data_IF_180057076725
#
_entry.id   IF_180057076725
#
_cell.length_a   1.000
_cell.length_b   1.000
_cell.length_c   1.000
_cell.angle_alpha   90.00
_cell.angle_beta   90.00
_cell.angle_gamma   90.00
#
_symmetry.space_group_name_H-M   'P 1'
#
loop_
_entity.id
_entity.type
_entity.pdbx_description
1 polymer ?
#
# COMPACT_ATOMS: atom_id res chain seq x y z
N UNK A 1 1.88 -30.52 3.20
CA UNK A 1 2.25 -31.44 3.89
C UNK A 1 1.56 -31.68 5.13
N UNK A 2 1.17 -32.30 5.97
CA UNK A 2 1.13 -33.13 7.12
C UNK A 2 1.80 -32.64 8.40
N UNK A 3 1.80 -32.08 9.58
CA UNK A 3 2.55 -32.18 11.07
C UNK A 3 2.08 -33.72 11.30
N UNK A 4 2.99 -34.10 11.70
CA UNK A 4 2.64 -35.68 11.92
C UNK A 4 3.01 -36.14 13.47
N UNK A 5 2.51 -36.56 13.96
CA UNK A 5 2.31 -36.79 15.61
C UNK A 5 2.17 -38.45 15.66
N UNK A 6 3.02 -39.09 16.26
CA UNK A 6 3.04 -40.20 16.34
C UNK A 6 2.74 -40.87 17.99
N UNK A 7 1.44 -41.53 17.98
CA UNK A 7 1.01 -41.72 19.91
C UNK A 7 1.31 -43.26 19.99
N UNK A 8 2.25 -43.06 21.41
CA UNK A 8 2.60 -44.25 21.39
C UNK A 8 2.35 -44.55 22.93
N UNK A 9 2.20 -45.69 23.10
CA UNK A 9 2.43 -45.88 24.20
C UNK A 9 2.95 -47.29 25.43
N UNK A 10 3.79 -47.36 26.73
CA UNK A 10 4.09 -48.35 26.95
C UNK A 10 3.52 -48.72 28.75
N UNK A 11 3.61 -50.10 28.66
CA UNK A 11 2.80 -50.40 29.90
C UNK A 11 4.06 -50.98 31.18
N UNK A 12 3.50 -50.32 32.14
CA UNK A 12 4.41 -50.56 33.39
C UNK A 12 4.07 -51.46 34.32
N UNK A 13 4.49 -52.37 35.34
CA UNK A 13 3.85 -53.47 36.02
C UNK A 13 3.82 -52.81 37.59
N UNK A 14 4.73 -51.18 37.31
CA UNK A 14 4.42 -50.34 38.71
C UNK A 14 5.65 -49.22 38.22
N UNK A 15 4.85 -48.22 38.83
CA UNK A 15 5.66 -46.93 38.96
C UNK A 15 5.92 -46.35 40.14
N UNK A 16 6.89 -46.02 40.01
CA UNK A 16 7.88 -45.54 39.21
C UNK A 16 8.59 -47.03 38.67
N UNK A 17 9.25 -46.82 37.73
CA UNK A 17 9.80 -48.35 36.63
C UNK A 17 11.03 -49.31 37.76
N UNK A 18 10.79 -49.75 37.90
CA UNK A 18 11.79 -50.95 38.43
C UNK A 18 13.20 -50.63 37.75
N UNK A 19 14.31 -50.04 39.17
CA UNK A 19 15.46 -50.22 39.21
C UNK A 19 15.37 -48.19 39.70
N UNK A 20 14.49 -47.36 39.25
CA UNK A 20 14.42 -45.91 39.60
C UNK A 20 14.36 -45.71 41.30
N UNK A 21 15.18 -44.98 42.04
CA UNK A 21 14.81 -44.79 43.50
C UNK A 21 14.74 -43.30 43.61
N UNK A 22 14.57 -42.37 42.47
CA UNK A 22 14.04 -41.07 43.09
C UNK A 22 12.69 -40.81 42.95
N UNK A 23 12.43 -39.34 43.76
CA UNK A 23 10.66 -39.19 43.34
C UNK A 23 10.10 -39.85 42.20
N UNK A 24 8.65 -40.13 41.83
CA UNK A 24 8.17 -40.40 40.79
C UNK A 24 7.87 -40.00 40.25
N UNK A 25 7.96 -38.11 40.42
CA UNK A 25 7.14 -37.30 39.55
C UNK A 25 8.67 -36.75 38.90
N UNK A 26 9.76 -37.38 38.67
CA UNK A 26 11.37 -36.66 38.28
C UNK A 26 11.43 -38.07 37.56
N UNK A 27 10.60 -38.59 37.04
CA UNK A 27 11.15 -40.04 36.25
C UNK A 27 11.78 -39.53 34.70
N UNK A 28 13.06 -40.11 34.65
CA UNK A 28 13.82 -39.38 33.38
C UNK A 28 13.32 -39.82 32.25
N UNK A 29 13.31 -39.36 31.09
CA UNK A 29 12.08 -39.99 29.79
C UNK A 29 13.02 -40.90 29.20
N UNK A 30 14.26 -40.91 29.23
CA UNK A 30 14.96 -42.23 28.48
C UNK A 30 14.44 -43.20 29.46
N UNK A 31 14.14 -42.89 30.92
CA UNK A 31 13.49 -44.72 31.15
C UNK A 31 12.39 -44.96 30.29
N UNK A 32 10.87 -43.89 30.39
CA UNK A 32 10.15 -44.07 29.87
C UNK A 32 10.07 -44.44 27.96
N UNK A 33 10.37 -43.89 27.29
CA UNK A 33 10.96 -43.98 26.43
C UNK A 33 11.48 -45.17 25.79
N UNK A 34 11.66 -46.59 25.84
CA UNK A 34 11.95 -47.30 25.87
C UNK A 34 10.48 -48.44 25.27
N UNK A 35 10.70 -49.25 24.35
CA UNK A 35 9.83 -50.24 24.27
C UNK A 35 8.63 -49.85 23.75
N UNK A 36 8.21 -49.02 23.37
CA UNK A 36 6.90 -48.30 22.97
C UNK A 36 6.09 -48.89 21.65
N UNK A 37 4.95 -49.49 22.37
CA UNK A 37 4.32 -49.37 21.37
C UNK A 37 3.15 -48.57 20.61
N UNK A 38 3.55 -48.47 19.11
CA UNK A 38 2.71 -47.15 18.34
C UNK A 38 1.54 -47.62 18.38
N UNK A 39 0.91 -47.05 18.80
CA UNK A 39 -1.14 -46.80 18.75
C UNK A 39 -1.12 -46.50 17.03
N UNK A 40 -0.89 -44.99 16.60
CA UNK A 40 -1.06 -44.41 15.72
C UNK A 40 -0.05 -43.70 15.12
N UNK A 41 -0.40 -42.92 13.93
CA UNK A 41 0.36 -41.52 13.08
C UNK A 41 -0.40 -40.67 12.52
N UNK A 42 -0.81 -39.72 13.19
CA UNK A 42 -1.76 -38.76 12.60
C UNK A 42 -1.15 -38.25 12.26
N UNK A 43 -2.00 -36.79 11.35
CA UNK A 43 -1.62 -36.07 10.44
C UNK A 43 -2.19 -34.36 10.51
N UNK A 44 -1.93 -33.43 10.78
CA UNK A 44 -2.05 -32.56 11.18
C UNK A 44 -1.90 -31.43 10.27
N UNK A 45 -3.12 -31.24 9.30
CA UNK A 45 -3.23 -29.91 8.55
C UNK A 45 -3.29 -28.92 8.74
N UNK A 46 -2.82 -27.82 8.41
CA UNK A 46 -2.85 -25.85 8.80
C UNK A 46 -3.57 -25.85 7.28
N UNK A 47 -5.34 -25.69 7.63
CA UNK A 47 -5.34 -25.44 6.10
C UNK A 47 -5.37 -23.85 5.76
N UNK A 48 -5.33 -23.69 4.51
CA UNK A 48 -4.76 -22.24 3.86
C UNK A 48 -6.61 -21.57 4.02
N UNK A 49 -6.20 -20.44 4.57
CA UNK A 49 -7.78 -19.33 4.70
C UNK A 49 -8.35 -19.58 3.97
N UNK A 50 -9.99 -19.30 3.51
CA UNK A 50 -10.69 -19.00 2.24
C UNK A 50 -9.82 -17.68 1.48
N UNK A 51 -10.14 -17.42 0.38
CA UNK A 51 -9.44 -16.27 -0.58
C UNK A 51 -7.56 -16.06 -0.39
N UNK A 52 -7.19 -16.63 0.37
CA UNK A 52 -5.84 -15.80 -0.14
C UNK A 52 -4.84 -15.90 -0.99
N UNK A 53 -5.39 -17.36 -1.58
CA UNK A 53 -4.33 -17.65 -2.90
C UNK A 53 -5.13 -16.64 -4.05
N UNK A 54 -6.09 -16.24 -4.03
CA UNK A 54 -6.79 -15.30 -4.68
C UNK A 54 -6.32 -13.68 -4.85
N UNK A 55 -5.99 -13.46 -3.58
CA UNK A 55 -5.46 -12.22 -2.95
C UNK A 55 -4.48 -12.05 -3.05
N UNK A 56 -3.37 -12.91 -2.55
CA UNK A 56 -1.94 -13.30 -3.14
C UNK A 56 -1.70 -13.31 -4.82
N UNK A 57 -2.74 -13.59 -5.85
CA UNK A 57 -1.81 -13.60 -7.14
C UNK A 57 -3.06 -12.02 -7.79
N UNK A 58 -3.83 -11.12 -6.97
CA UNK A 58 -4.06 -9.92 -7.21
C UNK A 58 -2.81 -9.13 -6.64
N UNK A 59 -2.35 -9.19 -5.76
CA UNK A 59 -1.35 -8.32 -5.41
C UNK A 59 -0.11 -8.95 -5.72
N UNK A 60 0.14 -10.00 -6.85
CA UNK A 60 1.41 -10.01 -7.84
C UNK A 60 0.94 -9.51 -9.18
N UNK A 61 -0.47 -9.73 -9.37
CA UNK A 61 -0.61 -8.91 -10.51
C UNK A 61 -0.69 -7.16 -10.39
N UNK A 62 -0.94 -6.85 -8.96
CA UNK A 62 -0.34 -5.62 -8.63
C UNK A 62 0.64 -5.05 -8.60
N UNK A 63 1.61 -5.77 -8.71
CA UNK A 63 3.52 -5.25 -8.94
C UNK A 63 3.91 -5.61 -7.08
N UNK A 64 3.01 -5.85 -6.33
CA UNK A 64 2.86 -5.87 -4.56
C UNK A 64 3.65 -7.81 -4.85
N UNK A 65 5.31 -7.52 -4.43
CA UNK A 65 5.90 -8.85 -3.81
C UNK A 65 5.64 -9.23 -1.97
N UNK A 66 4.87 -10.13 -2.00
CA UNK A 66 4.84 -10.85 -0.62
C UNK A 66 6.04 -11.77 -0.61
N UNK A 67 6.40 -11.68 1.11
CA UNK A 67 7.41 -12.27 1.90
C UNK A 67 6.96 -12.91 2.57
N UNK A 68 6.67 -14.78 2.82
CA UNK A 68 6.32 -14.93 4.12
C UNK A 68 7.46 -15.04 5.14
N UNK A 69 6.95 -14.67 6.09
CA UNK A 69 7.92 -15.19 7.69
C UNK A 69 7.55 -15.44 8.39
N UNK A 70 7.98 -16.86 8.75
CA UNK A 70 7.01 -17.93 9.80
C UNK A 70 8.36 -18.10 10.70
N UNK A 71 7.82 -18.53 11.78
CA UNK A 71 8.71 -19.53 12.90
C UNK A 71 8.25 -21.58 12.62
N UNK A 72 7.99 -21.46 11.48
CA UNK A 72 7.51 -22.97 11.33
C UNK A 72 8.74 -23.61 10.73
N UNK A 73 8.47 -25.07 10.70
CA UNK A 73 9.71 -25.75 9.81
C UNK A 73 9.98 -25.40 8.43
N UNK A 74 10.72 -24.99 7.61
CA UNK A 74 11.18 -24.95 6.43
C UNK A 74 10.16 -25.54 5.16
N UNK A 75 9.88 -27.01 5.69
CA UNK A 75 9.15 -27.88 4.44
C UNK A 75 7.60 -27.68 4.85
N UNK A 76 7.32 -27.39 6.03
CA UNK A 76 6.20 -26.73 6.37
C UNK A 76 6.05 -25.33 5.54
N UNK A 77 6.72 -24.34 5.74
CA UNK A 77 7.10 -23.03 5.37
C UNK A 77 6.34 -22.96 3.79
N UNK A 78 7.54 -23.96 2.94
CA UNK A 78 7.49 -24.33 1.60
C UNK A 78 6.11 -24.47 1.25
N UNK A 79 5.57 -25.48 2.16
CA UNK A 79 4.62 -25.91 1.54
C UNK A 79 3.19 -25.17 1.21
N UNK A 80 3.37 -24.63 2.41
CA UNK A 80 2.23 -23.22 2.50
C UNK A 80 2.55 -22.35 1.66
N UNK A 81 3.32 -21.63 1.12
CA UNK A 81 3.96 -20.76 0.57
C UNK A 81 3.92 -20.98 -1.27
N UNK A 82 4.20 -22.40 -1.48
CA UNK A 82 3.64 -22.88 -2.50
C UNK A 82 2.28 -22.98 -2.98
N UNK A 83 1.47 -23.61 -2.01
CA UNK A 83 0.04 -23.66 -2.04
C UNK A 83 -0.74 -21.91 -2.08
N UNK A 84 -0.11 -21.31 -1.76
CA UNK A 84 -0.66 -19.47 -1.82
C UNK A 84 -0.05 -18.93 -2.92
N UNK A 85 1.22 -19.04 -3.76
CA UNK A 85 1.50 -18.85 -5.05
C UNK A 85 2.44 -17.92 -4.51
N UNK A 86 3.00 -18.06 -3.22
CA UNK A 86 4.11 -16.78 -2.78
C UNK A 86 5.09 -17.35 -3.46
N UNK A 87 6.08 -18.96 -2.88
CA UNK A 87 6.94 -19.27 -3.87
C UNK A 87 6.93 -19.41 -4.91
N UNK A 88 7.58 -18.93 -5.50
CA UNK A 88 8.13 -18.92 -7.17
C UNK A 88 9.25 -19.39 -7.42
N UNK A 89 9.38 -20.13 -8.66
CA UNK A 89 10.55 -20.00 -9.45
C UNK A 89 11.18 -19.43 -9.14
N UNK A 90 12.62 -19.79 -8.78
CA UNK A 90 14.15 -18.95 -8.33
C UNK A 90 13.85 -18.21 -7.53
N UNK A 91 13.06 -18.48 -6.24
CA UNK A 91 12.63 -17.37 -5.41
C UNK A 91 13.81 -18.37 -4.23
N UNK A 92 13.75 -17.71 -2.92
CA UNK A 92 15.12 -18.52 -2.14
C UNK A 92 14.25 -18.53 -0.70
N UNK A 93 14.55 -19.85 -0.18
CA UNK A 93 14.18 -19.90 1.09
C UNK A 93 14.91 -20.21 1.85
N UNK A 94 15.06 -19.58 3.36
CA UNK A 94 16.10 -18.79 3.96
C UNK A 94 15.78 -18.99 5.58
N UNK A 95 16.89 -19.87 6.24
CA UNK A 95 16.73 -19.52 7.83
C UNK A 95 17.29 -18.39 8.69
N UNK A 96 16.87 -18.55 9.72
CA UNK A 96 17.12 -17.04 10.66
C UNK A 96 18.61 -17.06 10.82
N UNK A 97 19.30 -17.98 11.36
CA UNK A 97 20.84 -18.81 11.27
C UNK A 97 21.53 -18.07 10.49
N UNK A 98 21.25 -18.65 9.02
CA UNK A 98 21.61 -18.41 7.84
C UNK A 98 21.87 -16.70 7.74
N UNK A 99 20.60 -16.56 7.45
CA UNK A 99 20.78 -15.03 7.04
C UNK A 99 21.43 -14.00 7.99
N UNK A 100 21.46 -14.27 9.40
CA UNK A 100 22.23 -13.52 9.86
C UNK A 100 23.42 -13.51 10.47
N UNK A 101 24.40 -14.95 9.50
CA UNK A 101 25.47 -14.82 9.31
C UNK A 101 26.49 -13.91 7.93
N UNK A 102 25.34 -13.64 7.64
CA UNK A 102 25.46 -12.38 6.19
C UNK A 102 26.12 -11.37 6.53
N UNK A 103 26.61 -10.88 5.66
CA UNK A 103 27.19 -9.57 5.91
C UNK A 103 25.85 -8.62 5.29
N UNK A 104 25.92 -7.34 5.75
CA UNK A 104 25.17 -6.30 5.44
C UNK A 104 24.46 -6.11 3.66
N UNK A 105 25.96 -6.41 2.68
CA UNK A 105 25.76 -6.11 1.46
C UNK A 105 25.03 -7.52 1.11
N UNK A 106 25.44 -8.72 1.69
CA UNK A 106 24.80 -10.03 1.36
C UNK A 106 23.33 -10.00 1.42
N UNK A 107 22.90 -9.46 2.93
CA UNK A 107 21.40 -9.53 2.79
C UNK A 107 21.00 -8.56 1.88
N UNK A 108 21.22 -7.47 1.28
CA UNK A 108 20.80 -6.76 0.28
C UNK A 108 20.68 -7.45 -0.85
N UNK A 109 21.65 -8.13 -1.35
CA UNK A 109 21.55 -8.78 -2.54
C UNK A 109 20.28 -9.88 -2.46
N UNK A 110 20.74 -10.87 -1.53
CA UNK A 110 19.54 -12.18 -1.35
C UNK A 110 18.16 -11.56 -0.95
N UNK A 111 17.75 -10.23 -0.37
CA UNK A 111 16.57 -10.20 0.18
C UNK A 111 15.31 -9.82 -0.54
N UNK A 112 15.66 -9.31 -1.78
CA UNK A 112 14.99 -9.16 -3.16
C UNK A 112 14.58 -10.57 -3.39
N UNK A 113 15.14 -11.45 -3.38
CA UNK A 113 14.87 -12.71 -3.80
C UNK A 113 14.38 -13.49 -2.85
N UNK A 114 14.48 -13.18 -1.59
CA UNK A 114 14.26 -14.26 -0.39
C UNK A 114 12.71 -13.96 -0.66
N UNK A 115 11.65 -15.07 -0.35
CA UNK A 115 10.19 -15.15 -0.73
C UNK A 115 9.80 -15.99 0.84
N UNK A 116 10.60 -16.57 1.55
CA UNK A 116 9.97 -17.43 2.95
C UNK A 116 11.22 -17.15 3.58
N UNK A 117 10.99 -16.60 4.33
CA UNK A 117 12.10 -17.18 6.20
C UNK A 117 11.70 -17.20 7.29
N UNK A 118 12.88 -18.14 7.40
CA UNK A 118 12.07 -18.80 9.14
C UNK A 118 12.56 -17.91 9.92
N UNK A 119 12.29 -16.97 10.67
CA UNK A 119 12.38 -15.97 11.26
C UNK A 119 11.62 -15.95 12.55
N UNK A 120 12.92 -15.72 14.05
CA UNK A 120 12.25 -15.17 15.34
C UNK A 120 11.71 -14.09 15.14
N UNK A 121 11.07 -13.43 16.63
CA UNK A 121 10.84 -11.66 16.19
C UNK A 121 11.45 -10.86 15.66
N UNK A 122 12.91 -11.33 16.35
CA UNK A 122 13.66 -10.08 16.20
C UNK A 122 14.26 -10.18 14.53
N UNK A 123 14.14 -11.01 13.96
CA UNK A 123 14.77 -11.38 12.71
C UNK A 123 13.67 -10.57 11.71
N UNK A 124 12.12 -10.45 11.97
CA UNK A 124 11.26 -9.46 11.17
C UNK A 124 11.43 -8.21 11.15
N UNK A 125 12.42 -7.54 12.33
CA UNK A 125 12.50 -6.44 12.06
C UNK A 125 13.92 -6.27 11.27
N UNK A 126 14.71 -6.71 11.50
CA UNK A 126 15.72 -7.04 10.34
C UNK A 126 15.75 -6.78 8.90
N UNK A 127 14.88 -7.86 8.40
CA UNK A 127 13.99 -7.97 6.86
C UNK A 127 13.44 -6.49 6.89
N UNK A 128 12.69 -5.95 7.55
CA UNK A 128 11.96 -5.01 7.45
C UNK A 128 12.56 -3.32 7.30
N UNK A 129 14.21 -3.31 8.03
CA UNK A 129 14.98 -2.40 7.98
C UNK A 129 15.80 -2.57 6.44
N UNK A 130 16.17 -3.83 6.16
CA UNK A 130 17.14 -3.83 4.98
C UNK A 130 16.14 -3.65 3.81
N UNK A 131 14.73 -4.27 4.04
CA UNK A 131 14.03 -3.54 2.77
C UNK A 131 13.68 -2.18 2.23
N UNK A 132 13.68 -1.65 3.83
CA UNK A 132 13.52 -0.08 3.63
C UNK A 132 14.58 0.70 4.01
N UNK A 133 16.06 0.22 3.78
CA UNK A 133 17.31 0.78 3.25
C UNK A 133 17.19 0.37 1.57
N UNK A 134 16.49 -0.21 0.89
CA UNK A 134 16.63 -0.88 -0.44
C UNK A 134 15.52 0.05 -0.76
N UNK A 135 15.33 1.18 -0.62
CA UNK A 135 14.15 2.08 -0.96
C UNK A 135 12.90 1.52 -1.10
N UNK A 136 12.19 -0.02 -0.51
CA UNK A 136 11.03 -0.17 -0.66
C UNK A 136 10.05 0.72 0.26
N UNK A 137 8.86 0.38 -0.16
CA UNK A 137 7.73 -0.02 1.13
C UNK A 137 7.19 -0.92 1.95
N UNK A 138 7.91 -0.93 2.66
CA UNK A 138 7.15 -2.43 3.19
C UNK A 138 6.26 -2.48 4.48
N UNK A 139 5.23 -3.23 4.49
CA UNK A 139 3.98 -3.08 4.90
C UNK A 139 4.48 -4.76 5.84
N UNK A 140 4.05 -5.10 7.10
CA UNK A 140 3.86 -6.02 7.91
C UNK A 140 2.82 -6.24 8.46
N UNK A 141 2.25 -8.20 8.48
CA UNK A 141 1.12 -7.93 9.28
C UNK A 141 1.24 -9.20 10.17
N UNK A 142 0.98 -8.95 11.47
CA UNK A 142 1.04 -10.24 12.41
C UNK A 142 -0.17 -9.53 13.05
N UNK A 143 -0.27 -10.46 14.41
CA UNK A 143 -1.14 -11.14 15.62
C UNK A 143 -0.34 -11.32 16.58
N UNK A 144 0.89 -11.33 16.71
CA UNK A 144 1.83 -11.90 17.92
C UNK A 144 2.41 -10.17 18.69
N UNK A 145 2.26 -10.41 19.67
CA UNK A 145 2.93 -9.56 20.56
C UNK A 145 4.15 -9.16 20.67
N UNK A 146 5.25 -10.44 20.23
CA UNK A 146 6.48 -10.47 19.68
C UNK A 146 6.50 -9.42 18.78
N UNK A 147 5.90 -9.29 17.63
CA UNK A 147 6.02 -8.14 16.68
C UNK A 147 5.48 -6.68 16.77
N UNK A 148 5.85 -6.39 17.98
CA UNK A 148 5.39 -5.20 17.94
C UNK A 148 6.42 -4.12 17.61
N UNK A 149 7.63 -4.90 17.57
CA UNK A 149 8.49 -3.70 17.50
C UNK A 149 9.20 -3.60 15.39
N UNK A 150 8.28 -4.99 15.20
CA UNK A 150 8.54 -4.85 13.84
C UNK A 150 6.98 -3.94 13.12
N UNK A 151 6.49 -4.08 13.77
CA UNK A 151 4.68 -3.61 12.79
C UNK A 151 4.80 -1.88 13.29
N UNK A 152 5.52 -1.45 13.98
CA UNK A 152 5.82 -0.12 14.58
C UNK A 152 7.17 0.50 13.40
N UNK A 153 7.88 -0.37 13.13
CA UNK A 153 9.21 0.02 12.15
C UNK A 153 8.86 0.57 10.83
N UNK A 154 8.04 -0.59 10.33
CA UNK A 154 7.62 -0.60 8.77
C UNK A 154 7.23 0.94 8.86
N UNK A 155 6.59 0.80 7.24
CA UNK A 155 5.44 1.88 6.96
C UNK A 155 4.46 1.74 6.70
N UNK A 156 3.78 0.70 7.11
CA UNK A 156 1.86 0.50 7.26
C UNK A 156 1.85 -1.06 8.03
N UNK A 157 1.57 -0.94 9.11
CA UNK A 157 1.48 -2.18 9.83
C UNK A 157 -0.16 -3.00 9.87
N UNK A 158 -0.50 -3.73 9.73
CA UNK A 158 -1.56 -4.75 10.12
C UNK A 158 -1.38 -5.59 10.76
N UNK A 159 -3.02 -5.44 12.12
CA UNK A 159 -3.00 -6.62 13.22
C UNK A 159 -4.63 -7.19 12.74
N UNK A 160 -4.37 -8.39 13.27
CA UNK A 160 -5.68 -8.72 12.99
C UNK A 160 -6.44 -9.23 14.39
N UNK A 161 -8.53 -8.29 14.36
CA UNK A 161 -8.89 -8.19 15.25
C UNK A 161 -9.31 -9.49 16.24
N UNK A 162 -9.54 -10.25 15.68
CA UNK A 162 -9.49 -11.27 16.75
C UNK A 162 -8.51 -12.29 17.21
N UNK A 163 -7.44 -12.88 16.18
CA UNK A 163 -6.38 -14.13 16.37
C UNK A 163 -5.44 -13.00 16.95
N UNK A 164 -5.42 -11.39 16.56
CA UNK A 164 -4.30 -10.19 16.85
C UNK A 164 -4.70 -10.23 18.48
N UNK A 165 -2.93 -9.78 19.14
CA UNK A 165 -3.36 -9.84 20.69
C UNK A 165 -3.36 -8.22 20.64
N UNK A 166 -3.39 -7.21 21.88
CA UNK A 166 -4.13 -5.81 21.78
C UNK A 166 -2.66 -5.38 21.86
N UNK A 167 -1.25 -6.10 22.53
CA UNK A 167 -0.28 -4.99 22.05
C UNK A 167 -0.06 -5.12 20.19
N UNK A 168 -0.43 -6.19 19.67
CA UNK A 168 -0.03 -5.82 18.31
C UNK A 168 -1.17 -5.10 17.54
N UNK A 169 -2.49 -4.72 17.98
CA UNK A 169 -3.44 -4.21 17.56
C UNK A 169 -3.10 -2.68 18.02
N UNK A 170 -2.80 -2.36 19.26
CA UNK A 170 -1.88 -1.12 19.56
C UNK A 170 -0.52 -0.46 18.41
N UNK A 171 0.13 -1.66 18.03
CA UNK A 171 1.30 -1.00 17.41
C UNK A 171 1.21 -1.41 15.65
N UNK A 172 -0.26 -1.66 15.44
CA UNK A 172 -0.69 -1.24 13.97
C UNK A 172 -1.22 -0.09 13.66
N UNK A 173 -1.22 0.52 12.06
CA UNK A 173 -2.22 1.41 11.76
C UNK A 173 -3.38 1.18 11.52
N UNK A 174 -3.54 -0.21 10.95
CA UNK A 174 -4.89 -0.57 10.43
C UNK A 174 -4.67 -1.90 11.10
N UNK A 175 -6.32 -2.30 11.64
CA UNK A 175 -6.89 -3.54 11.85
C UNK A 175 -7.86 -4.26 11.36
N UNK A 176 -7.59 -5.41 11.27
CA UNK A 176 -8.31 -6.69 10.04
C UNK A 176 -9.55 -6.69 10.93
N UNK A 177 -10.69 -6.49 10.71
CA UNK A 177 -11.66 -6.78 11.65
C UNK A 177 -12.46 -8.34 11.66
N UNK A 178 -12.14 -9.03 10.60
CA UNK A 178 -12.92 -10.26 9.83
C UNK A 178 -11.41 -11.22 9.45
N UNK A 179 -10.23 -11.16 10.26
CA UNK A 179 -8.97 -11.78 10.02
C UNK A 179 -8.46 -12.90 8.90
N UNK A 180 -9.49 -11.63 7.90
CA UNK A 180 -9.04 -12.22 6.12
C UNK A 180 -8.09 -11.40 5.41
N UNK A 181 -7.29 -12.42 4.81
CA UNK A 181 -6.12 -11.40 3.68
C UNK A 181 -7.15 -10.67 2.80
N UNK A 182 -8.26 -10.43 2.59
CA UNK A 182 -8.60 -10.00 1.28
C UNK A 182 -8.62 -8.44 1.41
N UNK A 183 -9.13 -7.82 2.53
CA UNK A 183 -9.09 -6.63 2.74
C UNK A 183 -7.51 -5.96 2.70
N UNK A 184 -6.71 -6.65 2.85
CA UNK A 184 -5.34 -6.19 2.35
C UNK A 184 -5.27 -5.67 0.98
N UNK A 185 -5.91 -6.29 0.07
CA UNK A 185 -5.60 -6.12 -1.51
C UNK A 185 -6.89 -4.74 -1.58
N UNK A 186 -8.51 -4.71 -1.45
CA UNK A 186 -8.38 -3.64 -1.11
C UNK A 186 -8.05 -2.16 -0.65
N UNK A 187 -7.45 -2.68 0.81
CA UNK A 187 -6.96 -1.41 1.20
C UNK A 187 -5.49 -1.20 0.52
N UNK A 188 -4.96 -1.89 -0.75
CA UNK A 188 -3.98 -0.98 -1.52
C UNK A 188 -4.77 -1.01 -2.88
N UNK A 189 -6.39 -0.82 -3.66
CA UNK A 189 -6.87 -0.28 -4.27
C UNK A 189 -6.97 1.06 -3.60
N UNK A 190 -7.52 1.60 -2.13
CA UNK A 190 -7.97 2.35 -1.63
C UNK A 190 -6.81 3.34 -1.54
N UNK A 191 -5.54 3.19 -1.20
CA UNK A 191 -5.00 3.90 -1.32
C UNK A 191 -3.95 3.98 -2.54
N UNK A 192 -3.98 3.60 -3.47
CA UNK A 192 -3.74 4.42 -4.85
C UNK A 192 -4.89 5.15 -4.97
N UNK A 193 -6.30 4.42 -5.21
CA UNK A 193 -7.33 5.50 -5.54
C UNK A 193 -6.85 7.28 -4.76
N UNK A 194 -7.05 7.58 -3.47
CA UNK A 194 -6.29 8.22 -2.99
C UNK A 194 -5.41 9.02 -3.17
N UNK A 195 -4.18 8.58 -3.87
CA UNK A 195 -3.05 8.97 -4.32
C UNK A 195 -3.64 9.61 -5.45
N UNK A 196 -4.16 8.90 -6.47
CA UNK A 196 -4.65 9.40 -7.52
C UNK A 196 -5.22 10.58 -7.44
N UNK A 197 -6.47 10.59 -6.70
CA UNK A 197 -7.06 11.88 -6.47
C UNK A 197 -6.66 12.63 -5.69
N UNK A 198 -5.97 13.01 -4.74
CA UNK A 198 -4.86 14.11 -4.62
C UNK A 198 -4.02 14.02 -5.91
N UNK A 199 -3.38 13.84 -5.93
CA UNK A 199 -2.73 14.29 -8.00
C UNK A 199 -3.56 14.86 -8.81
N UNK A 200 -5.08 14.45 -9.10
CA UNK A 200 -6.09 15.08 -9.41
C UNK A 200 -6.25 16.86 -9.04
N UNK A 201 -5.99 16.06 -7.90
CA UNK A 201 -6.89 17.68 -7.00
C UNK A 201 -5.65 18.56 -7.48
N UNK A 202 -4.11 18.28 -6.79
CA UNK A 202 -3.05 19.01 -6.95
C UNK A 202 -2.59 19.89 -8.26
N UNK A 203 -2.77 18.66 -9.31
CA UNK A 203 -2.97 19.02 -10.62
C UNK A 203 -3.70 20.31 -11.12
N UNK A 204 -5.13 20.07 -10.49
CA UNK A 204 -6.67 21.23 -11.00
C UNK A 204 -5.46 22.85 -10.35
N UNK A 205 -5.41 22.89 -9.25
CA UNK A 205 -5.25 23.58 -8.40
C UNK A 205 -3.98 24.56 -8.55
N UNK A 206 -2.69 23.85 -8.97
CA UNK A 206 -1.59 24.36 -9.37
C UNK A 206 -1.80 25.19 -10.76
N UNK A 207 -2.67 24.62 -11.54
CA UNK A 207 -3.05 24.91 -12.91
C UNK A 207 -3.77 26.40 -12.62
N UNK A 208 -4.79 25.98 -12.26
CA UNK A 208 -5.41 27.91 -11.68
C UNK A 208 -4.87 28.25 -11.26
N UNK A 209 -3.91 28.16 -10.35
CA UNK A 209 -3.38 29.56 -9.60
C UNK A 209 -1.79 29.78 -10.54
N UNK A 210 -0.88 29.22 -10.86
CA UNK A 210 -0.43 29.37 -12.62
C UNK A 210 -1.05 30.28 -13.14
N UNK A 211 -2.18 29.81 -14.19
CA UNK A 211 -2.45 30.39 -14.47
C UNK A 211 -3.40 31.98 -14.61
N UNK A 212 -3.88 31.71 -13.39
CA UNK A 212 -3.96 33.40 -12.81
C UNK A 212 -3.36 34.38 -12.47
N UNK A 213 -2.21 33.96 -11.71
CA UNK A 213 -1.00 34.89 -11.76
C UNK A 213 -0.12 35.24 -13.49
N UNK A 214 -0.25 34.37 -14.22
CA UNK A 214 0.41 34.37 -15.46
C UNK A 214 -0.86 35.80 -16.03
N UNK A 215 -2.08 35.31 -16.01
CA UNK A 215 -3.16 36.49 -16.56
C UNK A 215 -2.96 37.94 -16.18
N UNK A 216 -2.56 37.96 -14.91
CA UNK A 216 -2.79 39.20 -13.51
C UNK A 216 -1.44 39.97 -14.06
N UNK A 217 -0.62 38.98 -14.40
CA UNK A 217 1.10 39.66 -14.60
C UNK A 217 0.88 40.19 -16.40
N UNK A 218 0.68 39.55 -17.41
CA UNK A 218 0.28 40.05 -18.37
C UNK A 218 -0.44 40.71 -18.65
N UNK A 219 -1.56 41.00 -18.36
CA UNK A 219 -2.92 42.37 -18.24
C UNK A 219 -2.34 43.78 -17.36
N UNK A 220 -1.63 43.18 -16.41
CA UNK A 220 -1.27 44.88 -15.54
C UNK A 220 0.14 45.58 -16.80
N UNK A 221 0.93 44.35 -17.28
CA UNK A 221 2.09 45.14 -18.40
C UNK A 221 1.60 45.76 -19.19
N UNK A 222 0.30 44.89 -19.98
CA UNK A 222 -0.24 45.15 -21.02
C UNK A 222 -1.34 46.46 -20.56
N UNK A 223 -1.60 46.96 -19.61
CA UNK A 223 -2.67 47.87 -19.09
C UNK A 223 -1.70 49.15 -19.68
N UNK A 224 -2.31 50.25 -19.82
CA UNK A 224 -1.68 51.89 -19.74
C UNK A 224 -1.72 52.22 -18.75
N UNK A 225 -2.84 51.58 -17.67
CA UNK A 225 -2.88 51.95 -16.23
C UNK A 225 -2.51 50.91 -15.36
N UNK A 226 -0.97 50.33 -15.78
CA UNK A 226 -0.82 49.12 -14.61
C UNK A 226 -1.83 48.35 -13.84
N UNK A 227 -3.48 48.86 -13.88
CA UNK A 227 -4.40 47.69 -13.30
C UNK A 227 -4.16 46.40 -13.58
N UNK A 228 -4.64 46.05 -13.15
CA UNK A 228 -4.99 44.17 -13.37
C UNK A 228 -5.91 43.65 -13.55
N UNK A 229 -6.76 43.35 -14.83
CA UNK A 229 -8.44 42.69 -15.16
C UNK A 229 -8.78 41.63 -14.07
N UNK A 230 -8.49 41.36 -13.30
CA UNK A 230 -8.67 40.74 -11.97
C UNK A 230 -7.93 41.21 -10.83
N UNK A 231 -9.36 41.27 -9.99
CA UNK A 231 -9.41 42.05 -8.97
C UNK A 231 -9.01 41.12 -7.94
N UNK A 232 -8.19 41.57 -6.63
CA UNK A 232 -8.29 40.74 -5.77
C UNK A 232 -8.91 39.73 -4.64
N UNK A 233 -10.34 40.36 -4.61
CA UNK A 233 -11.37 40.09 -4.66
C UNK A 233 -11.80 38.69 -5.44
N UNK A 234 -11.88 38.69 -6.74
CA UNK A 234 -12.08 38.11 -7.54
C UNK A 234 -11.01 36.98 -8.01
N UNK A 235 -9.98 37.21 -7.47
CA UNK A 235 -8.85 36.18 -7.13
C UNK A 235 -9.26 35.15 -5.97
N UNK A 236 -9.77 36.21 -4.76
CA UNK A 236 -10.29 35.28 -3.49
C UNK A 236 -10.75 34.38 -3.65
N UNK A 237 -12.23 34.70 -4.55
CA UNK A 237 -13.58 34.27 -4.96
C UNK A 237 -13.20 33.00 -5.94
N UNK A 238 -12.45 32.54 -6.40
CA UNK A 238 -11.80 31.59 -7.44
C UNK A 238 -10.91 30.89 -6.52
N UNK A 239 -10.30 31.10 -5.70
CA UNK A 239 -9.49 30.21 -4.95
C UNK A 239 -10.22 29.72 -3.33
N UNK A 240 -11.35 30.57 -3.00
CA UNK A 240 -12.26 29.58 -2.02
C UNK A 240 -13.05 28.76 -2.48
N UNK A 241 -14.06 29.47 -3.53
CA UNK A 241 -15.19 28.89 -4.06
C UNK A 241 -15.14 27.42 -5.17
N UNK A 242 -13.97 27.92 -5.94
CA UNK A 242 -14.31 26.91 -6.85
C UNK A 242 -13.27 26.02 -6.40
N UNK A 243 -11.88 26.18 -5.93
CA UNK A 243 -11.21 24.98 -5.21
C UNK A 243 -11.36 24.08 -4.12
N UNK A 244 -12.85 24.85 -3.67
CA UNK A 244 -13.94 24.07 -2.26
C UNK A 244 -14.21 22.87 -3.33
N UNK A 245 -15.23 23.38 -4.11
CA UNK A 245 -16.07 22.58 -5.19
C UNK A 245 -15.20 21.02 -6.35
N UNK A 246 -13.95 21.85 -5.95
CA UNK A 246 -13.23 20.81 -7.28
C UNK A 246 -12.80 19.90 -6.07
N UNK A 247 -12.49 20.13 -4.88
CA UNK A 247 -11.72 19.06 -3.88
C UNK A 247 -12.62 18.47 -3.55
N UNK A 248 -14.11 19.10 -3.51
CA UNK A 248 -15.13 17.92 -3.09
C UNK A 248 -15.61 16.86 -4.35
N UNK A 249 -15.53 17.27 -5.06
CA UNK A 249 -15.95 16.54 -6.78
C UNK A 249 -14.69 15.67 -7.29
N UNK A 250 -13.19 15.95 -7.08
CA UNK A 250 -12.19 15.20 -7.17
C UNK A 250 -11.96 14.30 -5.94
N UNK A 251 -12.05 14.42 -5.14
CA UNK A 251 -11.87 13.54 -3.90
C UNK A 251 -12.77 12.55 -3.81
N UNK A 252 -13.92 12.72 -3.88
CA UNK A 252 -15.39 11.56 -3.52
C UNK A 252 -15.31 10.67 -5.32
N UNK A 253 -14.41 10.16 -5.28
CA UNK A 253 -14.10 9.27 -6.84
C UNK A 253 -14.16 7.25 -5.78
N UNK A 254 -15.07 6.78 -6.68
CA UNK A 254 -14.72 5.52 -6.43
C UNK A 254 -13.60 4.74 -6.71
N UNK A 255 -12.88 3.96 -5.75
CA UNK A 255 -12.08 2.85 -6.51
C UNK A 255 -12.50 1.93 -7.28
N UNK A 256 -11.50 2.08 -8.41
CA UNK A 256 -11.53 0.62 -9.53
C UNK A 256 -11.10 -0.30 -9.01
N UNK A 257 -11.24 -1.22 -9.83
CA UNK A 257 -10.21 -2.81 -9.83
C UNK A 257 -9.07 -2.11 -11.27
N UNK A 258 -9.08 -1.59 -11.84
CA UNK A 258 -8.40 -1.07 -12.76
C UNK A 258 -6.75 -0.41 -12.16
N UNK A 259 -7.73 0.62 -11.19
CA UNK A 259 -5.93 0.54 -10.44
C UNK A 259 -5.13 -0.55 -10.00
N UNK A 260 -5.76 -1.81 -9.69
CA UNK A 260 -4.85 -2.75 -9.30
C UNK A 260 -4.25 -3.40 -10.29
N UNK A 261 -4.07 -3.03 -11.67
CA UNK A 261 -3.30 -2.95 -12.94
C UNK A 261 -1.90 -2.70 -13.19
N UNK A 262 -1.65 -1.40 -12.71
CA UNK A 262 -0.72 -0.55 -13.03
C UNK A 262 0.49 -1.14 -11.66
N UNK A 263 1.55 -0.81 -11.85
CA UNK A 263 2.86 -1.23 -11.02
C UNK A 263 2.87 0.08 -10.00
N UNK A 264 3.29 -0.04 -8.84
CA UNK A 264 3.70 0.60 -7.80
C UNK A 264 4.20 2.14 -8.22
N UNK A 265 4.22 3.18 -7.75
CA UNK A 265 4.59 4.43 -8.01
C UNK A 265 5.74 4.37 -7.15
N UNK A 266 6.88 4.94 -8.02
CA UNK A 266 8.07 5.19 -7.10
C UNK A 266 8.25 6.59 -6.14
N UNK A 267 8.51 6.37 -4.88
CA UNK A 267 8.83 7.96 -4.58
C UNK A 267 9.52 9.48 -5.01
N UNK A 268 10.25 9.22 -5.96
CA UNK A 268 10.86 9.78 -6.99
C UNK A 268 9.81 10.04 -7.99
N UNK A 269 8.87 9.23 -8.26
CA UNK A 269 7.72 9.86 -9.53
C UNK A 269 7.17 11.63 -9.39
N UNK A 270 7.26 11.90 -10.51
CA UNK A 270 6.88 13.32 -10.16
C UNK A 270 6.05 13.54 -10.37
N UNK A 271 5.22 14.89 -9.12
CA UNK A 271 4.24 15.25 -9.36
C UNK A 271 3.38 15.70 -10.59
N UNK A 272 3.94 16.31 -11.08
CA UNK A 272 3.88 16.97 -12.30
C UNK A 272 4.48 16.29 -13.86
N UNK A 273 3.74 15.31 -14.30
CA UNK A 273 3.77 14.78 -15.61
C UNK A 273 4.24 15.84 -17.23
N UNK A 274 4.74 15.58 -17.80
CA UNK A 274 5.09 16.40 -18.80
C UNK A 274 3.89 16.37 -19.94
N UNK A 275 2.56 15.26 -19.66
CA UNK A 275 1.05 16.01 -20.52
C UNK A 275 0.72 16.91 -19.28
N UNK A 276 0.63 16.74 -18.23
CA UNK A 276 0.03 18.27 -17.62
C UNK A 276 0.88 19.49 -17.32
N UNK A 277 2.15 19.51 -18.15
CA UNK A 277 2.93 20.98 -18.63
C UNK A 277 2.15 21.41 -19.82
N UNK A 278 1.87 20.28 -20.86
CA UNK A 278 1.29 20.76 -22.25
C UNK A 278 0.41 21.39 -21.86
N UNK A 279 -0.78 20.69 -21.01
CA UNK A 279 -2.32 20.95 -20.31
C UNK A 279 -1.88 22.64 -20.06
N UNK A 280 -1.15 23.01 -19.53
CA UNK A 280 -1.05 24.43 -18.81
C UNK A 280 -0.17 25.45 -19.83
N UNK A 281 0.64 25.20 -20.26
CA UNK A 281 0.96 25.87 -21.73
C UNK A 281 -0.22 26.47 -22.42
N UNK A 282 -0.65 25.15 -23.34
CA UNK A 282 -1.83 25.29 -23.68
C UNK A 282 -3.74 26.06 -23.57
N UNK A 283 -3.82 25.90 -22.01
CA UNK A 283 -4.52 26.60 -21.48
C UNK A 283 -4.36 28.06 -21.41
N UNK A 284 -3.00 28.67 -20.80
CA UNK A 284 -2.01 30.07 -20.77
C UNK A 284 -2.14 30.58 -22.31
N UNK A 285 -1.89 29.91 -23.25
CA UNK A 285 -1.98 30.22 -24.35
C UNK A 285 -3.32 30.69 -24.89
N UNK A 286 -4.60 29.78 -24.87
CA UNK A 286 -5.97 29.82 -25.14
C UNK A 286 -6.02 31.21 -24.26
N UNK A 287 -6.31 31.38 -22.90
CA UNK A 287 -6.89 32.41 -22.29
C UNK A 287 -6.03 33.48 -22.21
N UNK A 288 -4.63 33.83 -22.51
CA UNK A 288 -3.96 34.77 -23.31
C UNK A 288 -4.66 35.83 -24.70
N UNK A 289 -4.91 34.34 -25.50
CA UNK A 289 -5.51 34.78 -27.00
C UNK A 289 -6.90 35.54 -27.02
N UNK A 290 -7.79 34.64 -26.16
CA UNK A 290 -9.15 35.29 -25.66
C UNK A 290 -8.76 37.05 -25.41
N UNK A 291 -8.02 37.00 -24.18
CA UNK A 291 -7.62 38.57 -23.40
C UNK A 291 -7.32 39.49 -24.62
N UNK A 292 -6.86 38.98 -25.73
CA UNK A 292 -5.79 39.92 -26.94
C UNK A 292 -7.52 40.32 -28.08
N UNK A 293 -7.95 39.35 -28.03
CA UNK A 293 -8.91 39.54 -29.80
C UNK A 293 -10.32 40.54 -28.88
N UNK A 294 -9.74 40.85 -27.86
CA UNK A 294 -11.45 41.48 -27.03
C UNK A 294 -11.25 43.05 -27.25
N UNK A 295 -11.57 44.27 -28.01
CA UNK A 295 -11.12 45.07 -28.23
C UNK A 295 -12.44 46.13 -27.35
N UNK A 296 -12.45 46.05 -26.45
CA UNK A 296 -13.84 46.37 -25.54
C UNK A 296 -13.55 47.23 -24.42
N UNK A 297 -13.73 48.36 -23.93
CA UNK A 297 -13.81 48.73 -22.66
C UNK A 297 -13.25 47.85 -21.54
N UNK A 298 -12.57 48.71 -20.70
CA UNK A 298 -12.13 47.98 -19.56
C UNK A 298 -13.10 47.21 -18.51
N UNK A 299 -14.32 48.39 -18.24
CA UNK A 299 -15.07 47.09 -17.51
C UNK A 299 -15.75 45.85 -17.41
N UNK A 300 -16.30 45.95 -18.87
CA UNK A 300 -16.66 44.75 -19.56
C UNK A 300 -16.30 43.42 -19.86
N UNK A 301 -14.76 44.11 -19.93
CA UNK A 301 -13.80 43.11 -20.45
C UNK A 301 -13.13 42.33 -18.98
N UNK A 302 -13.10 43.42 -18.05
CA UNK A 302 -12.87 42.15 -16.59
C UNK A 302 -13.92 41.56 -16.36
N UNK A 303 -15.56 41.89 -16.61
CA UNK A 303 -16.37 40.74 -16.48
C UNK A 303 -16.39 39.51 -17.46
N UNK A 304 -16.16 39.65 -18.52
CA UNK A 304 -15.91 39.02 -19.73
C UNK A 304 -14.91 37.78 -19.37
N UNK A 305 -13.50 38.67 -18.99
CA UNK A 305 -12.36 37.25 -18.66
C UNK A 305 -12.53 36.75 -17.40
N UNK A 306 -13.02 37.19 -16.40
CA UNK A 306 -13.16 36.56 -15.42
C UNK A 306 -14.46 35.52 -15.67
N UNK A 307 -15.80 35.80 -16.19
CA UNK A 307 -16.74 34.74 -16.69
C UNK A 307 -16.42 33.49 -17.11
N UNK A 308 -15.17 34.09 -18.61
CA UNK A 308 -14.52 33.10 -19.10
C UNK A 308 -13.56 32.03 -18.45
N UNK A 309 -12.78 32.12 -17.44
CA UNK A 309 -11.83 31.99 -16.71
C UNK A 309 -12.61 31.19 -15.92
N UNK A 310 -13.99 31.22 -14.85
CA UNK A 310 -14.49 30.63 -14.23
C UNK A 310 -15.31 29.05 -15.10
N UNK A 311 -15.55 29.36 -16.44
CA UNK A 311 -16.15 28.81 -17.11
C UNK A 311 -15.23 27.54 -17.62
N UNK A 312 -13.81 27.88 -17.96
CA UNK A 312 -12.44 27.35 -18.79
C UNK A 312 -12.18 26.74 -17.40
N UNK A 313 -12.69 26.79 -16.28
CA UNK A 313 -12.01 26.40 -14.71
C UNK A 313 -12.57 24.93 -14.69
N UNK A 314 -14.30 25.00 -14.82
CA UNK A 314 -15.29 24.07 -15.02
C UNK A 314 -14.71 22.97 -15.75
N UNK A 315 -14.60 23.63 -17.35
CA UNK A 315 -14.19 22.53 -18.02
C UNK A 315 -12.83 21.92 -18.07
N UNK A 316 -11.83 22.38 -17.61
CA UNK A 316 -10.86 21.92 -16.59
C UNK A 316 -10.68 20.92 -15.91
N UNK A 317 -11.67 21.07 -14.50
CA UNK A 317 -12.39 20.66 -13.30
C UNK A 317 -12.65 18.71 -14.36
N UNK A 318 -13.24 18.81 -15.33
CA UNK A 318 -13.86 17.81 -15.98
C UNK A 318 -12.89 17.39 -16.61
N UNK A 319 -11.56 17.71 -17.32
CA UNK A 319 -10.57 17.38 -18.01
C UNK A 319 -9.56 16.71 -16.82
N UNK A 320 -9.30 17.13 -15.89
CA UNK A 320 -8.40 16.48 -15.09
C UNK A 320 -9.13 15.58 -13.85
N UNK A 321 -10.32 15.01 -14.77
CA UNK A 321 -11.06 13.71 -14.09
C UNK A 321 -10.05 12.46 -14.52
N UNK A 322 -9.67 12.56 -15.55
CA UNK A 322 -8.79 11.25 -15.84
C UNK A 322 -7.56 11.96 -16.10
N UNK A 323 -6.62 11.09 -15.22
CA UNK A 323 -5.26 11.38 -15.26
C UNK A 323 -4.54 10.55 -16.22
N UNK A 324 -5.42 9.52 -16.61
CA UNK A 324 -4.77 8.08 -17.72
C UNK A 324 -5.10 9.07 -19.15
N UNK A 325 -4.21 8.91 -19.81
CA UNK A 325 -4.35 9.05 -21.20
C UNK A 325 -5.54 8.65 -22.17
N UNK A 326 -6.58 7.64 -21.38
CA UNK A 326 -7.48 7.19 -22.11
C UNK A 326 -8.27 8.80 -22.92
N UNK A 327 -8.66 8.59 -24.13
CA UNK A 327 -9.21 8.98 -24.82
C UNK A 327 -11.04 9.93 -24.21
N UNK A 328 -11.24 8.99 -23.08
CA UNK A 328 -12.96 9.44 -22.47
C UNK A 328 -13.04 9.84 -21.35
N UNK A 329 -12.97 11.55 -21.38
CA UNK A 329 -13.28 12.14 -20.05
C UNK A 329 -14.28 12.15 -19.50
N UNK A 330 -15.36 11.95 -20.07
CA UNK A 330 -16.99 11.31 -19.33
C UNK A 330 -16.82 9.90 -18.90
N UNK A 331 -16.12 9.30 -19.05
CA UNK A 331 -16.32 7.71 -18.38
C UNK A 331 -16.23 7.99 -16.84
N UNK A 332 -17.68 7.64 -16.32
CA UNK A 332 -17.43 7.40 -14.79
C UNK A 332 -18.54 8.73 -13.99
N UNK A 333 -18.85 9.63 -15.05
CA UNK A 333 -19.30 11.18 -14.65
C UNK A 333 -20.74 10.58 -14.02
N UNK A 334 -21.08 9.54 -14.12
CA UNK A 334 -22.64 9.14 -13.70
C UNK A 334 -22.55 8.27 -12.21
N UNK A 335 -21.12 8.23 -11.94
CA UNK A 335 -21.57 6.86 -10.82
C UNK A 335 -20.75 7.49 -9.46
N UNK A 336 -20.69 8.85 -8.91
CA UNK A 336 -20.96 9.35 -8.31
C UNK A 336 -22.17 10.22 -7.75
#
# INVERSE_FOLDING_TARGET
MLRTIAIAYRDFESWPPAGYTGAADEVPYEMIAKDLTVISITGIEDPLRPGVKEAVAKCHGAGVTIKMCTGDNVLTARSIASQCGIFTAGGIIMEGPVFRRLSPAEQREIVPRLQVRLALPEDKRSLVDTLKGLGEIVRVTSDDTNDGPALKHNNVGFSMAIAGTEIAKEASDIILMDDNFSPIVSSIMWGRCVNDSVRKFLQFRILVNITAVIITFVSAVSSDEEESVLTAVQLLWINIIMDTFAVLALATNPASPELLKHMPDRKTAPLFSVDMGKMIIGQGIYHTFIGYTTDREHAELSTMVFNTLVFCQIFNSINSWSLSSDKNIFRGLSKN
#
